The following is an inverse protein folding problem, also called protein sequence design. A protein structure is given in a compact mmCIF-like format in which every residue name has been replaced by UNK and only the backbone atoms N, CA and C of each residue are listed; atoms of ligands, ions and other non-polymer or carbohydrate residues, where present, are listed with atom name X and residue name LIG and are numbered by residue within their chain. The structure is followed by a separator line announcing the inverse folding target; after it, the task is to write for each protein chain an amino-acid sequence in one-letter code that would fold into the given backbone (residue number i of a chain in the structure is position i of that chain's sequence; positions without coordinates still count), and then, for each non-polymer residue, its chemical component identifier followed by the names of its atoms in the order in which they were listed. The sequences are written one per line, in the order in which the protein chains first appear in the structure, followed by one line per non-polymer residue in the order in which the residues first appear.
data_IF_563718248582
#
_entry.id   IF_563718248582
#
_cell.length_a   1.000
_cell.length_b   1.000
_cell.length_c   1.000
_cell.angle_alpha   90.00
_cell.angle_beta   90.00
_cell.angle_gamma   90.00
#
_symmetry.space_group_name_H-M   'P 1'
#
loop_
_entity.id
_entity.type
_entity.pdbx_description
1 polymer ?
#
# COMPACT_ATOMS: atom_id res chain seq x y z
N UNK A 1 -19.81 -14.58 -17.41
CA UNK A 1 -19.13 -14.89 -16.35
C UNK A 1 -19.74 -14.67 -14.77
N UNK A 2 -20.41 -13.74 -15.09
CA UNK A 2 -20.90 -12.93 -12.85
C UNK A 2 -20.03 -11.92 -12.99
N UNK A 3 -18.87 -11.87 -13.53
CA UNK A 3 -17.20 -10.92 -12.58
C UNK A 3 -18.48 -9.56 -13.37
N UNK A 4 -18.40 -8.61 -12.49
CA UNK A 4 -18.43 -7.17 -12.19
C UNK A 4 -17.50 -6.13 -12.88
N UNK A 5 -17.37 -5.47 -13.71
CA UNK A 5 -16.42 -4.17 -14.12
C UNK A 5 -16.92 -2.75 -14.32
N UNK A 6 -16.17 -1.91 -14.05
CA UNK A 6 -15.20 -1.92 -13.16
C UNK A 6 -15.05 -2.11 -11.87
N UNK A 7 -14.36 -3.24 -11.55
CA UNK A 7 -15.07 -3.56 -9.74
C UNK A 7 -13.42 -3.94 -9.34
N UNK A 8 -13.21 -4.20 -7.87
CA UNK A 8 -12.06 -4.81 -7.39
C UNK A 8 -12.99 -6.24 -6.78
N UNK A 9 -11.78 -6.77 -6.47
CA UNK A 9 -11.97 -8.25 -5.79
C UNK A 9 -10.81 -8.54 -4.65
N UNK A 10 -11.22 -8.95 -4.13
CA UNK A 10 -10.23 -9.57 -2.85
C UNK A 10 -9.71 -11.38 -3.62
N UNK A 11 -8.13 -11.13 -3.74
CA UNK A 11 -7.65 -12.44 -3.82
C UNK A 11 -7.15 -12.89 -2.26
N UNK A 12 -8.36 -14.55 -2.02
CA UNK A 12 -8.43 -14.74 -0.53
C UNK A 12 -7.28 -16.23 -0.42
N UNK A 13 -7.26 -17.29 -1.32
CA UNK A 13 -6.35 -17.88 -1.26
C UNK A 13 -6.04 -18.64 -2.80
N UNK A 14 -4.80 -19.45 -2.49
CA UNK A 14 -4.22 -20.02 -3.90
C UNK A 14 -3.90 -21.49 -3.44
N UNK A 15 -4.26 -22.04 -4.55
CA UNK A 15 -3.86 -23.27 -4.46
C UNK A 15 -3.44 -24.30 -5.53
N UNK A 16 -2.59 -24.98 -5.44
CA UNK A 16 -2.14 -26.12 -6.62
C UNK A 16 -2.31 -27.54 -6.34
N UNK A 17 -2.86 -28.39 -7.34
CA UNK A 17 -2.77 -29.83 -7.22
C UNK A 17 -2.36 -30.58 -8.51
N UNK A 18 -1.59 -32.01 -7.58
CA UNK A 18 -1.13 -32.69 -9.04
C UNK A 18 -2.13 -33.79 -8.71
N UNK A 19 -3.31 -33.38 -10.18
CA UNK A 19 -4.07 -34.53 -9.84
C UNK A 19 -3.40 -35.90 -10.67
N UNK A 20 -2.63 -36.16 -10.93
CA UNK A 20 -2.03 -37.79 -11.17
C UNK A 20 -1.34 -38.01 -10.46
N UNK A 21 -1.09 -37.34 -9.14
CA UNK A 21 -0.68 -37.91 -8.12
C UNK A 21 -1.60 -37.70 -6.83
N UNK A 22 -2.55 -37.48 -7.02
CA UNK A 22 -4.06 -37.84 -6.23
C UNK A 22 -5.17 -38.59 -6.88
N UNK A 23 -4.82 -38.94 -8.13
CA UNK A 23 -5.38 -40.48 -8.88
C UNK A 23 -6.97 -39.71 -9.44
N UNK A 24 -6.57 -38.70 -10.05
CA UNK A 24 -7.93 -37.62 -10.43
C UNK A 24 -7.46 -37.41 -12.24
N UNK A 25 -8.71 -37.50 -12.73
CA UNK A 25 -8.47 -37.03 -14.17
C UNK A 25 -7.76 -35.92 -14.79
N UNK A 26 -7.40 -35.71 -15.74
CA UNK A 26 -7.12 -34.08 -16.39
C UNK A 26 -8.24 -33.03 -16.64
N UNK A 27 -7.47 -31.75 -15.87
CA UNK A 27 -8.41 -30.64 -16.14
C UNK A 27 -8.07 -30.02 -17.65
N UNK A 28 -9.09 -29.85 -18.27
CA UNK A 28 -8.32 -29.07 -19.69
C UNK A 28 -6.61 -29.87 -20.29
N UNK A 29 -6.66 -31.28 -20.61
CA UNK A 29 -5.68 -31.72 -20.80
C UNK A 29 -4.30 -31.31 -20.12
N UNK A 30 -4.02 -30.78 -18.27
CA UNK A 30 -3.07 -30.57 -17.80
C UNK A 30 -3.44 -31.45 -16.40
N UNK A 31 -2.58 -31.89 -15.65
CA UNK A 31 -2.16 -33.00 -14.91
C UNK A 31 -1.92 -31.76 -13.30
N UNK A 32 -1.68 -30.40 -13.74
CA UNK A 32 -1.83 -29.36 -12.54
C UNK A 32 -3.04 -28.67 -12.74
N UNK A 33 -3.67 -28.05 -11.55
CA UNK A 33 -4.71 -27.92 -11.57
C UNK A 33 -4.02 -26.91 -10.57
N UNK A 34 -4.00 -25.30 -11.15
CA UNK A 34 -4.48 -24.29 -10.33
C UNK A 34 -5.67 -23.17 -10.18
N UNK A 35 -5.98 -23.02 -8.72
CA UNK A 35 -7.22 -22.51 -8.46
C UNK A 35 -7.14 -20.89 -7.84
N UNK A 36 -7.72 -19.81 -8.05
CA UNK A 36 -7.55 -18.79 -7.18
C UNK A 36 -8.91 -18.76 -6.56
N UNK A 37 -8.58 -18.32 -4.74
CA UNK A 37 -10.43 -17.94 -4.44
C UNK A 37 -10.23 -16.26 -4.61
N UNK A 38 -11.30 -15.52 -5.04
CA UNK A 38 -11.70 -14.45 -4.69
C UNK A 38 -13.05 -14.12 -3.98
N UNK A 39 -12.76 -12.73 -3.72
CA UNK A 39 -13.94 -12.52 -2.97
C UNK A 39 -14.43 -10.93 -3.74
N UNK A 40 -15.70 -11.01 -3.73
CA UNK A 40 -16.39 -9.70 -4.28
C UNK A 40 -17.26 -9.31 -2.99
N UNK A 41 -16.46 -7.76 -2.70
CA UNK A 41 -16.55 -6.79 -1.58
C UNK A 41 -18.15 -6.50 -1.57
N UNK A 42 -19.25 -7.03 -2.71
CA UNK A 42 -20.72 -6.53 -2.39
C UNK A 42 -21.32 -8.17 -2.14
N UNK A 43 -20.90 -8.77 -2.25
CA UNK A 43 -21.95 -10.14 -1.73
C UNK A 43 -22.05 -11.09 -3.23
N UNK A 44 -22.56 -10.21 -3.81
CA UNK A 44 -23.34 -10.03 -5.40
C UNK A 44 -22.10 -10.95 -6.56
N UNK A 45 -22.93 -11.43 -7.67
CA UNK A 45 -22.17 -11.41 -8.53
C UNK A 45 -21.42 -12.78 -8.93
N UNK A 46 -22.28 -14.43 -8.61
CA UNK A 46 -21.38 -14.97 -8.56
C UNK A 46 -20.71 -15.39 -9.89
N UNK A 47 -19.42 -15.85 -9.37
CA UNK A 47 -18.54 -16.66 -10.71
C UNK A 47 -19.34 -17.82 -11.52
N UNK A 48 -20.08 -17.69 -12.89
CA UNK A 48 -20.20 -18.80 -13.33
C UNK A 48 -19.70 -19.70 -14.17
N UNK A 49 -18.50 -19.65 -14.05
CA UNK A 49 -17.13 -20.44 -14.58
C UNK A 49 -16.81 -21.37 -14.16
N UNK A 50 -15.69 -22.15 -14.83
CA UNK A 50 -15.43 -23.06 -13.91
C UNK A 50 -14.75 -23.20 -12.36
N UNK A 51 -15.40 -24.40 -11.55
CA UNK A 51 -14.85 -23.63 -10.28
C UNK A 51 -15.65 -23.11 -9.68
N UNK A 52 -16.99 -22.36 -10.36
CA UNK A 52 -17.46 -21.25 -9.65
C UNK A 52 -18.64 -21.87 -8.62
N UNK A 53 -19.60 -21.32 -7.74
CA UNK A 53 -20.46 -21.70 -6.80
C UNK A 53 -21.14 -23.09 -7.49
N UNK A 54 -21.86 -23.07 -8.61
CA UNK A 54 -22.78 -23.89 -9.21
C UNK A 54 -22.02 -24.80 -9.71
N UNK A 55 -20.79 -24.72 -10.07
CA UNK A 55 -20.05 -25.83 -11.02
C UNK A 55 -20.35 -27.40 -10.44
N UNK A 56 -20.66 -27.89 -11.29
CA UNK A 56 -20.56 -29.71 -11.06
C UNK A 56 -19.11 -29.81 -11.02
N UNK A 57 -18.12 -29.61 -10.95
CA UNK A 57 -16.57 -29.98 -10.73
C UNK A 57 -16.40 -29.98 -9.74
N UNK A 58 -16.86 -29.40 -8.45
CA UNK A 58 -16.88 -29.92 -7.21
C UNK A 58 -17.58 -31.14 -6.58
N UNK A 59 -18.24 -31.73 -7.65
CA UNK A 59 -18.97 -33.26 -7.51
C UNK A 59 -18.36 -34.10 -8.30
N UNK A 60 -18.43 -35.23 -7.59
CA UNK A 60 -18.42 -36.26 -8.48
C UNK A 60 -16.44 -36.67 -8.73
N UNK A 61 -15.93 -36.32 -10.03
CA UNK A 61 -15.09 -36.66 -10.44
C UNK A 61 -13.34 -36.09 -9.76
N UNK A 62 -13.87 -34.86 -9.46
CA UNK A 62 -13.03 -33.87 -8.90
C UNK A 62 -13.41 -33.87 -7.23
N UNK A 63 -14.18 -34.39 -6.43
CA UNK A 63 -14.60 -34.20 -5.02
C UNK A 63 -13.11 -34.11 -4.03
N UNK A 64 -12.31 -34.86 -4.38
CA UNK A 64 -11.24 -34.57 -3.90
C UNK A 64 -10.40 -33.11 -3.76
N UNK A 65 -10.59 -32.28 -4.67
CA UNK A 65 -10.53 -30.98 -4.93
C UNK A 65 -11.28 -29.99 -4.11
N UNK A 66 -13.02 -30.72 -3.98
CA UNK A 66 -13.80 -29.35 -2.91
C UNK A 66 -13.63 -29.78 -1.76
N UNK A 67 -13.31 -30.75 -1.31
CA UNK A 67 -12.82 -31.03 0.48
C UNK A 67 -11.23 -30.68 0.39
N UNK A 68 -10.67 -30.67 -0.42
CA UNK A 68 -9.28 -29.46 -0.32
C UNK A 68 -9.13 -28.07 0.05
N UNK A 69 -10.15 -27.77 -1.02
CA UNK A 69 -10.77 -26.29 -1.33
C UNK A 69 -11.47 -25.94 -0.02
N UNK A 70 -11.68 -26.28 1.48
CA UNK A 70 -13.06 -26.21 1.85
C UNK A 70 -14.21 -25.77 1.47
N UNK A 71 -14.53 -26.24 0.57
CA UNK A 71 -15.53 -25.89 -0.33
C UNK A 71 -17.06 -25.67 0.29
N UNK A 72 -17.24 -24.80 0.15
CA UNK A 72 -19.26 -24.56 0.72
C UNK A 72 -20.13 -24.03 -0.53
N UNK A 73 -20.94 -24.66 -0.63
CA UNK A 73 -22.14 -24.27 -1.77
C UNK A 73 -22.90 -23.15 -1.59
N UNK A 74 -22.50 -22.46 0.02
CA UNK A 74 -23.63 -21.31 0.42
C UNK A 74 -22.90 -20.15 0.64
N UNK A 75 -20.92 -20.07 0.28
CA UNK A 75 -20.71 -18.62 0.78
C UNK A 75 -21.17 -18.12 -0.23
N UNK A 76 -21.61 -17.00 0.22
CA UNK A 76 -22.13 -15.79 -0.48
C UNK A 76 -20.55 -15.14 -1.09
N UNK A 77 -20.51 -14.73 -1.80
CA UNK A 77 -19.50 -13.26 -2.33
C UNK A 77 -18.18 -14.04 -2.78
N UNK A 78 -18.04 -15.18 -2.27
CA UNK A 78 -16.36 -15.74 -2.41
C UNK A 78 -16.68 -17.05 -3.66
N UNK A 79 -15.95 -17.10 -4.10
CA UNK A 79 -15.98 -18.27 -5.10
C UNK A 79 -14.18 -18.51 -5.78
N UNK A 80 -14.00 -19.99 -6.15
CA UNK A 80 -12.76 -19.91 -7.13
C UNK A 80 -12.60 -19.82 -8.49
N UNK A 81 -12.09 -19.80 -9.22
CA UNK A 81 -11.78 -20.12 -10.38
C UNK A 81 -10.76 -20.69 -11.14
N UNK A 82 -9.96 -21.20 -12.10
CA UNK A 82 -8.67 -21.82 -12.90
C UNK A 82 -7.67 -20.63 -12.44
N UNK A 83 -7.00 -20.35 -12.43
CA UNK A 83 -5.78 -19.31 -12.27
C UNK A 83 -5.27 -18.84 -13.58
N UNK A 84 -5.44 -19.71 -14.84
CA UNK A 84 -5.92 -19.13 -16.23
C UNK A 84 -6.61 -18.30 -16.50
N UNK A 85 -8.17 -18.39 -16.05
CA UNK A 85 -9.16 -17.77 -16.29
C UNK A 85 -8.94 -16.51 -15.68
N UNK A 86 -8.76 -16.32 -14.28
CA UNK A 86 -8.21 -15.36 -13.20
C UNK A 86 -7.00 -14.11 -14.28
N UNK A 87 -5.86 -14.97 -15.38
CA UNK A 87 -5.36 -13.98 -15.66
C UNK A 87 -5.55 -13.25 -16.95
N UNK A 88 -6.63 -14.00 -17.68
CA UNK A 88 -7.68 -13.44 -18.90
C UNK A 88 -8.51 -12.68 -18.43
N UNK A 89 -8.64 -12.44 -17.36
CA UNK A 89 -10.05 -11.64 -16.78
C UNK A 89 -9.61 -10.56 -15.93
N UNK A 90 -8.70 -10.82 -15.21
CA UNK A 90 -8.12 -9.53 -14.11
C UNK A 90 -6.62 -8.70 -15.03
N UNK A 91 -6.57 -7.85 -14.69
CA UNK A 91 -5.62 -7.12 -15.65
C UNK A 91 -4.83 -6.16 -14.40
N UNK A 92 -5.01 -5.94 -13.52
CA UNK A 92 -4.26 -5.35 -12.34
C UNK A 92 -4.10 -6.07 -10.96
N UNK A 93 -3.34 -6.57 -10.87
CA UNK A 93 -2.77 -6.88 -8.79
C UNK A 93 -2.29 -5.98 -8.19
N UNK A 94 -3.08 -5.47 -6.81
CA UNK A 94 -2.51 -4.67 -5.88
C UNK A 94 -2.51 -5.58 -4.92
N UNK A 95 -1.04 -5.44 -4.13
CA UNK A 95 -0.34 -6.26 -3.05
C UNK A 95 0.05 -5.29 -2.46
N UNK A 96 -0.41 -4.96 -0.67
CA UNK A 96 -0.48 -4.32 0.32
C UNK A 96 0.23 -5.19 1.14
N UNK A 97 1.79 -4.67 1.98
CA UNK A 97 2.71 -5.46 2.91
C UNK A 97 1.79 -4.64 3.95
N UNK A 98 1.04 -5.72 4.69
CA UNK A 98 1.06 -5.44 6.16
C UNK A 98 1.89 -5.28 7.03
N UNK A 99 2.48 -4.48 7.61
CA UNK A 99 3.95 -4.76 8.82
C UNK A 99 3.30 -4.40 9.89
N UNK A 100 2.83 -5.82 10.66
CA UNK A 100 1.79 -5.99 11.90
C UNK A 100 3.35 -5.83 13.15
N UNK A 101 3.08 -5.69 14.94
CA UNK A 101 3.82 -6.07 15.82
C UNK A 101 3.48 -7.32 16.32
N UNK A 102 4.46 -8.25 16.32
CA UNK A 102 6.06 -8.08 16.18
C UNK A 102 6.35 -8.69 14.88
N UNK A 103 6.46 -7.89 13.51
CA UNK A 103 7.12 -7.84 12.14
C UNK A 103 8.54 -7.26 12.62
N UNK A 104 9.59 -8.28 11.57
CA UNK A 104 10.89 -7.77 12.23
C UNK A 104 11.48 -6.71 11.49
N UNK A 105 10.16 -6.04 10.65
CA UNK A 105 10.44 -4.70 9.80
C UNK A 105 10.26 -3.48 10.69
N UNK A 106 10.57 -2.95 10.19
CA UNK A 106 10.79 -1.00 11.36
C UNK A 106 10.56 0.41 9.76
N UNK A 107 9.09 1.09 10.29
CA UNK A 107 9.24 1.94 9.21
C UNK A 107 9.60 3.41 9.86
N UNK A 108 10.47 3.88 8.42
CA UNK A 108 11.15 5.27 8.79
C UNK A 108 10.44 6.10 8.34
N UNK A 109 9.86 7.53 8.97
CA UNK A 109 8.84 8.21 7.91
C UNK A 109 9.94 9.51 7.48
N UNK A 110 10.33 10.29 6.66
CA UNK A 110 10.51 11.56 6.69
C UNK A 110 9.74 12.43 5.79
N UNK A 111 9.54 13.81 6.15
CA UNK A 111 8.89 14.60 4.81
C UNK A 111 9.87 15.92 4.17
N UNK A 112 9.65 16.02 3.43
CA UNK A 112 10.12 17.71 2.58
C UNK A 112 9.21 17.68 1.52
N UNK A 113 9.53 18.76 0.94
CA UNK A 113 9.18 19.32 -0.11
C UNK A 113 9.74 19.64 -1.50
N UNK A 114 8.78 19.49 -2.59
CA UNK A 114 9.00 20.39 -3.54
C UNK A 114 9.05 22.24 -3.80
N UNK A 115 10.02 22.56 -4.42
CA UNK A 115 10.17 24.10 -4.18
C UNK A 115 10.10 24.58 -5.24
N UNK A 116 9.99 25.90 -5.57
CA UNK A 116 9.87 27.09 -6.87
C UNK A 116 9.48 28.31 -6.13
N UNK A 117 10.63 29.19 -6.04
CA UNK A 117 10.13 30.56 -6.30
C UNK A 117 9.65 30.81 -6.79
N UNK A 118 8.34 31.75 -6.10
CA UNK A 118 7.27 32.95 -7.28
C UNK A 118 7.96 34.15 -6.43
N UNK A 119 8.48 34.79 -7.86
CA UNK A 119 8.15 36.08 -7.44
C UNK A 119 7.50 36.70 -7.02
N UNK A 120 8.32 38.25 -5.90
CA UNK A 120 7.27 39.20 -5.26
C UNK A 120 6.08 39.93 -5.89
N UNK A 121 5.60 40.66 -4.83
CA UNK A 121 4.58 41.38 -6.01
C UNK A 121 5.31 42.36 -6.30
N UNK A 122 6.78 42.70 -6.39
CA UNK A 122 7.05 43.59 -7.57
C UNK A 122 7.83 42.86 -8.17
N UNK A 123 7.89 41.59 -8.92
CA UNK A 123 7.96 40.68 -9.65
C UNK A 123 9.50 40.32 -9.85
N UNK A 124 10.12 40.44 -8.66
CA UNK A 124 11.82 40.10 -8.15
C UNK A 124 11.71 38.86 -7.58
N UNK A 125 13.10 38.75 -7.90
CA UNK A 125 12.80 37.42 -7.32
C UNK A 125 14.18 37.29 -6.37
N UNK A 126 14.70 36.94 -5.04
CA UNK A 126 16.12 37.01 -4.74
C UNK A 126 17.06 35.99 -5.03
N UNK A 127 18.24 36.36 -5.56
CA UNK A 127 19.17 34.65 -5.88
C UNK A 127 19.45 33.81 -4.84
N UNK A 128 19.18 34.22 -3.61
CA UNK A 128 19.07 33.45 -2.41
C UNK A 128 17.73 32.29 -2.26
N UNK A 129 16.47 32.76 -2.55
CA UNK A 129 15.37 32.31 -2.89
C UNK A 129 15.49 31.20 -3.95
N UNK A 130 15.88 31.68 -5.33
CA UNK A 130 16.44 31.25 -6.58
C UNK A 130 17.03 29.60 -6.12
N UNK A 131 18.01 29.73 -5.52
CA UNK A 131 18.99 28.77 -4.67
C UNK A 131 18.24 27.47 -3.78
N UNK A 132 16.98 27.60 -3.29
CA UNK A 132 16.10 27.01 -3.18
C UNK A 132 14.73 25.90 -3.80
N UNK A 133 15.08 26.09 -5.21
CA UNK A 133 13.95 25.58 -5.77
C UNK A 133 15.23 24.35 -6.75
N UNK A 134 14.28 23.35 -6.14
CA UNK A 134 14.63 21.81 -5.78
C UNK A 134 13.36 20.91 -7.00
N UNK A 135 12.39 21.65 -7.37
CA UNK A 135 11.62 20.95 -8.07
C UNK A 135 11.85 20.96 -9.88
N UNK A 136 12.93 20.27 -9.43
CA UNK A 136 13.93 20.29 -10.79
C UNK A 136 13.14 19.08 -11.89
N UNK A 137 12.51 18.26 -11.70
CA UNK A 137 12.25 16.75 -12.09
C UNK A 137 13.36 15.79 -12.45
N UNK A 138 12.86 14.79 -13.71
CA UNK A 138 13.59 13.47 -13.79
C UNK A 138 15.00 14.43 -14.78
N UNK A 139 16.32 13.57 -15.53
CA UNK A 139 16.94 13.99 -16.02
C UNK A 139 16.39 14.35 -17.52
N UNK A 140 17.29 15.72 -17.63
CA UNK A 140 16.54 16.13 -18.75
C UNK A 140 17.68 16.99 -19.98
N UNK A 141 17.38 16.64 -21.29
CA UNK A 141 18.97 17.03 -22.14
C UNK A 141 19.13 18.61 -22.01
N UNK A 142 17.53 19.24 -21.73
CA UNK A 142 18.06 20.39 -21.90
C UNK A 142 19.43 21.51 -21.03
N UNK A 143 18.78 20.96 -19.33
CA UNK A 143 19.20 20.95 -18.32
C UNK A 143 20.18 19.40 -17.34
N UNK A 144 21.32 19.17 -17.79
CA UNK A 144 21.48 17.84 -17.59
C UNK A 144 21.56 17.95 -16.29
N UNK A 145 22.45 18.85 -15.29
CA UNK A 145 22.67 18.96 -13.95
C UNK A 145 21.53 19.32 -12.81
N UNK A 146 20.39 19.95 -14.01
CA UNK A 146 18.54 20.41 -12.94
C UNK A 146 18.40 19.35 -11.96
N UNK A 147 18.37 18.39 -12.19
CA UNK A 147 17.90 17.38 -11.50
C UNK A 147 18.45 16.76 -10.42
N UNK A 148 19.91 17.09 -10.07
CA UNK A 148 20.59 17.21 -9.24
C UNK A 148 20.38 17.94 -7.92
N UNK A 149 19.64 18.76 -8.32
CA UNK A 149 19.12 19.45 -6.91
C UNK A 149 17.32 19.24 -6.49
N UNK A 150 16.81 18.17 -7.12
CA UNK A 150 16.05 17.88 -6.22
C UNK A 150 16.36 17.25 -4.93
N UNK A 151 15.05 16.99 -4.19
CA UNK A 151 15.30 16.27 -2.31
C UNK A 151 16.06 15.06 -2.65
N UNK A 152 17.11 15.28 -2.09
CA UNK A 152 17.83 14.00 -1.90
C UNK A 152 18.10 13.29 -0.01
N UNK A 153 17.96 12.07 -0.28
CA UNK A 153 18.27 11.88 1.21
C UNK A 153 19.26 10.41 1.23
N UNK A 154 20.30 10.21 2.17
CA UNK A 154 21.50 9.59 2.11
C UNK A 154 21.31 8.53 2.88
N UNK A 155 20.55 7.29 2.45
CA UNK A 155 20.84 6.18 3.25
C UNK A 155 21.98 5.34 3.51
N UNK A 156 22.38 5.62 5.42
CA UNK A 156 23.92 4.25 5.48
C UNK A 156 23.02 3.11 5.96
N UNK A 157 23.93 2.64 5.71
CA UNK A 157 23.47 0.77 6.04
C UNK A 157 24.45 0.17 5.96
N UNK A 158 24.52 -0.49 7.60
CA UNK A 158 25.94 -1.10 8.19
C UNK A 158 25.76 -2.49 7.81
N UNK A 159 24.81 -3.50 7.89
CA UNK A 159 24.87 -4.67 7.40
C UNK A 159 23.91 -4.77 5.88
N UNK A 160 24.10 -5.91 5.48
CA UNK A 160 22.63 -6.29 4.35
C UNK A 160 21.24 -6.28 5.09
N UNK A 161 20.24 -5.59 4.23
CA UNK A 161 19.00 -5.49 4.41
C UNK A 161 18.32 -5.44 3.36
N UNK A 162 17.28 -6.53 3.35
CA UNK A 162 15.71 -5.78 2.47
C UNK A 162 15.55 -4.61 2.81
N UNK A 163 14.78 -3.52 1.75
CA UNK A 163 13.94 -2.43 2.09
C UNK A 163 13.57 -2.18 0.84
N UNK A 164 12.30 -1.67 1.38
CA UNK A 164 11.35 -1.24 0.56
C UNK A 164 10.56 0.23 0.58
N UNK A 165 10.70 1.43 -0.33
CA UNK A 165 10.50 2.71 -0.35
C UNK A 165 9.44 2.68 -0.72
N UNK A 166 9.02 4.32 -0.32
CA UNK A 166 7.47 4.69 -0.48
C UNK A 166 7.73 6.03 -0.52
N UNK A 167 7.41 6.58 -1.88
CA UNK A 167 7.09 8.02 -1.51
C UNK A 167 5.69 8.57 -1.73
N UNK A 168 5.27 9.16 -0.72
CA UNK A 168 3.77 9.66 -0.53
C UNK A 168 3.73 11.15 -1.07
N UNK A 169 2.63 11.24 -1.65
CA UNK A 169 2.31 12.52 -1.87
C UNK A 169 0.92 13.51 -1.00
N UNK A 170 0.56 14.58 -0.83
CA UNK A 170 -0.48 14.43 0.12
C UNK A 170 -1.56 14.19 -0.81
N UNK A 171 -2.66 13.60 0.19
CA UNK A 171 -4.08 12.88 -0.04
C UNK A 171 -4.91 13.77 -0.71
N UNK A 172 -5.44 13.15 -2.03
CA UNK A 172 -6.07 14.40 -2.59
C UNK A 172 -7.70 14.42 -2.03
N UNK A 173 -8.07 13.46 -1.37
CA UNK A 173 -9.27 13.28 -0.57
C UNK A 173 -9.42 14.66 0.98
N UNK A 174 -7.93 15.02 1.37
CA UNK A 174 -7.94 15.47 2.68
C UNK A 174 -7.48 16.93 2.26
N UNK A 175 -7.69 17.15 0.99
CA UNK A 175 -7.65 18.24 0.25
C UNK A 175 -8.99 19.03 -0.27
N UNK A 176 -9.79 18.17 -1.00
CA UNK A 176 -11.26 18.39 -0.82
C UNK A 176 -12.39 19.01 -0.08
N UNK A 177 -12.03 18.89 1.36
CA UNK A 177 -13.13 19.44 2.03
C UNK A 177 -13.05 20.83 1.77
N UNK A 178 -12.06 21.29 1.71
CA UNK A 178 -12.74 23.39 1.63
C UNK A 178 -12.59 23.56 -0.07
N UNK A 179 -12.24 22.81 -0.70
CA UNK A 179 -11.96 23.09 -2.53
C UNK A 179 -13.01 22.38 -3.16
N UNK A 180 -13.74 21.41 -2.39
CA UNK A 180 -14.78 20.82 -3.48
C UNK A 180 -16.12 21.56 -3.83
N UNK A 181 -15.98 23.27 -2.90
CA UNK A 181 -17.45 23.59 -3.08
C UNK A 181 -17.11 24.77 -3.88
N UNK A 182 -16.38 24.52 -4.93
CA UNK A 182 -16.48 25.81 -5.99
C UNK A 182 -17.62 24.97 -7.26
N UNK A 183 -18.50 25.60 -6.38
CA UNK A 183 -19.96 25.21 -7.26
C UNK A 183 -19.60 25.57 -8.60
N UNK A 184 -19.40 25.25 -9.33
CA UNK A 184 -19.63 25.72 -11.28
C UNK A 184 -20.96 25.69 -11.22
N UNK A 185 -21.36 27.39 -12.07
CA UNK A 185 -22.77 27.35 -12.80
C UNK A 185 -23.06 26.12 -13.42
N UNK A 186 -23.64 25.08 -13.21
CA UNK A 186 -23.78 24.28 -14.14
C UNK A 186 -24.10 22.77 -13.20
N UNK A 187 -23.86 22.63 -11.23
CA UNK A 187 -24.82 21.72 -10.58
C UNK A 187 -23.73 20.22 -11.36
N UNK A 188 -22.16 20.23 -12.14
CA UNK A 188 -22.26 19.03 -12.01
C UNK A 188 -20.06 19.31 -10.97
N UNK A 189 -20.52 18.22 -10.12
CA UNK A 189 -19.40 18.01 -9.10
C UNK A 189 -18.24 17.50 -10.20
N UNK A 190 -17.65 17.68 -10.46
CA UNK A 190 -16.40 16.98 -10.78
C UNK A 190 -15.49 16.18 -9.79
N UNK A 191 -15.82 14.78 -9.39
CA UNK A 191 -15.33 13.82 -8.94
C UNK A 191 -13.85 14.08 -9.16
N UNK A 192 -13.48 14.78 -8.32
CA UNK A 192 -11.96 15.12 -7.92
C UNK A 192 -11.05 14.09 -6.74
N UNK A 193 -12.23 12.74 -6.42
CA UNK A 193 -11.70 12.10 -5.35
C UNK A 193 -10.71 11.24 -6.04
N UNK A 194 -9.40 11.29 -5.19
CA UNK A 194 -8.77 10.24 -5.94
C UNK A 194 -8.09 10.39 -7.11
N UNK A 195 -8.30 11.83 -7.72
CA UNK A 195 -7.20 11.92 -8.70
C UNK A 195 -5.92 12.74 -8.07
N UNK A 196 -4.93 12.53 -8.45
CA UNK A 196 -3.56 13.00 -8.11
C UNK A 196 -3.55 14.01 -9.58
N UNK A 197 -2.82 15.76 -9.37
CA UNK A 197 -2.48 16.39 -10.41
C UNK A 197 -0.81 16.54 -10.37
N UNK A 198 0.23 15.42 -9.74
CA UNK A 198 1.41 15.23 -10.08
C UNK A 198 1.67 14.08 -9.93
N UNK A 199 2.34 13.92 -11.03
CA UNK A 199 3.20 12.55 -11.70
C UNK A 199 4.45 12.27 -10.21
N UNK A 200 3.99 11.56 -9.45
CA UNK A 200 5.74 11.36 -9.01
C UNK A 200 6.17 10.01 -8.89
N UNK A 201 7.75 10.28 -8.49
CA UNK A 201 8.23 9.32 -8.72
C UNK A 201 9.86 9.87 -7.96
N UNK A 202 10.17 8.65 -8.00
CA UNK A 202 11.84 8.57 -7.30
C UNK A 202 13.09 7.87 -8.19
N UNK A 203 14.31 7.91 -8.01
CA UNK A 203 15.20 6.94 -8.10
C UNK A 203 15.98 6.86 -7.22
N UNK A 204 16.62 5.95 -6.73
CA UNK A 204 17.92 5.70 -5.66
C UNK A 204 19.49 5.02 -6.35
N UNK A 205 20.36 5.65 -6.42
CA UNK A 205 21.44 5.61 -6.65
C UNK A 205 22.56 5.36 -5.40
N UNK A 206 23.83 4.51 -5.78
CA UNK A 206 24.55 4.96 -4.96
C UNK A 206 25.69 5.98 -5.17
N UNK A 207 25.85 6.36 -4.01
CA UNK A 207 26.43 7.89 -3.72
C UNK A 207 27.57 8.11 -4.39
N UNK A 208 28.92 6.76 -4.63
CA UNK A 208 30.06 6.49 -5.24
C UNK A 208 29.90 6.94 -6.91
N UNK A 209 28.57 6.82 -7.83
CA UNK A 209 28.11 6.69 -8.92
C UNK A 209 27.70 8.08 -9.15
N UNK A 210 26.92 8.36 -7.86
CA UNK A 210 26.56 9.82 -8.55
C UNK A 210 27.84 11.11 -8.28
N UNK A 211 28.55 11.01 -7.52
CA UNK A 211 29.61 11.60 -7.43
C UNK A 211 30.92 11.33 -8.52
N UNK A 212 30.46 10.32 -9.08
CA UNK A 212 31.75 10.30 -10.23
C UNK A 212 31.15 10.59 -11.66
N UNK A 213 30.17 10.19 -11.61
CA UNK A 213 29.00 10.56 -13.02
C UNK A 213 28.62 12.14 -12.74
N UNK A 214 27.42 12.44 -11.67
CA UNK A 214 27.03 13.51 -11.66
C UNK A 214 25.67 13.90 -13.16
N UNK A 215 25.82 14.71 -13.61
CA UNK A 215 24.72 15.05 -14.36
C UNK A 215 24.93 13.91 -15.58
N UNK A 216 26.29 12.68 -15.69
CA UNK A 216 26.21 12.42 -16.74
C UNK A 216 25.79 10.53 -16.61
N UNK A 217 25.18 10.59 -15.33
CA UNK A 217 24.27 9.37 -14.83
C UNK A 217 23.20 8.74 -16.44
N UNK A 218 22.89 7.62 -16.61
CA UNK A 218 22.00 6.65 -17.34
C UNK A 218 20.91 6.40 -16.18
N UNK A 219 20.20 6.07 -17.76
CA UNK A 219 19.09 4.75 -16.46
C UNK A 219 19.80 3.75 -16.12
N UNK A 220 20.82 2.96 -16.46
CA UNK A 220 21.60 1.71 -15.87
C UNK A 220 22.59 2.26 -14.81
N UNK A 221 22.60 3.24 -14.25
CA UNK A 221 23.57 4.01 -13.09
C UNK A 221 22.70 3.69 -12.05
N UNK A 222 21.47 3.84 -12.01
CA UNK A 222 20.39 3.94 -10.86
C UNK A 222 20.31 2.37 -10.55
N UNK A 223 20.78 2.42 -9.21
CA UNK A 223 20.01 1.05 -8.40
C UNK A 223 18.93 0.40 -8.33
N UNK A 224 17.95 1.88 -8.41
CA UNK A 224 16.28 1.88 -8.70
C UNK A 224 15.77 3.27 -9.12
N UNK A 225 14.40 2.50 -10.07
CA UNK A 225 13.91 3.87 -10.20
C UNK A 225 12.23 3.53 -9.53
N UNK A 226 11.41 4.04 -9.32
CA UNK A 226 10.23 3.97 -9.31
C UNK A 226 9.31 4.37 -10.37
N UNK A 227 8.44 3.72 -10.40
CA UNK A 227 7.53 3.93 -11.68
C UNK A 227 6.58 4.85 -11.83
N UNK A 228 6.83 6.46 -12.46
CA UNK A 228 6.10 7.86 -12.26
C UNK A 228 4.64 7.46 -12.32
N UNK A 229 3.90 7.73 -11.06
CA UNK A 229 2.08 7.88 -11.24
C UNK A 229 1.85 9.22 -10.88
N UNK A 230 0.48 8.85 -11.78
CA UNK A 230 -0.45 10.36 -10.63
C UNK A 230 -1.09 9.44 -9.75
N UNK A 231 -0.98 8.78 -8.64
CA UNK A 231 -0.73 8.00 -7.15
C UNK A 231 -0.57 8.56 -5.95
N UNK A 232 -1.12 8.42 -5.23
CA UNK A 232 -0.76 8.76 -3.31
C UNK A 232 0.56 8.65 -3.48
N UNK A 233 0.60 7.33 -3.89
CA UNK A 233 2.32 6.37 -3.38
C UNK A 233 2.89 5.81 -4.27
N UNK A 234 3.88 6.29 -4.97
CA UNK A 234 5.04 4.86 -5.62
C UNK A 234 5.82 4.41 -5.00
N UNK A 235 6.56 2.90 -5.16
CA UNK A 235 7.27 2.15 -4.30
C UNK A 235 8.04 1.89 -5.27
N UNK A 236 9.42 1.80 -4.55
CA UNK A 236 10.49 0.89 -5.23
C UNK A 236 9.59 -0.41 -6.03
N UNK A 237 10.23 -0.65 -7.71
CA UNK A 237 9.33 -1.90 -8.09
C UNK A 237 9.53 -3.26 -6.98
N UNK A 238 10.46 -3.14 -6.78
CA UNK A 238 10.70 -5.00 -5.73
C UNK A 238 11.31 -4.39 -4.40
N UNK A 239 11.33 -5.20 -3.43
CA UNK A 239 12.11 -5.06 -1.96
C UNK A 239 13.72 -5.17 -2.60
N UNK A 240 14.30 -3.84 -2.66
CA UNK A 240 15.71 -3.47 -2.62
C UNK A 240 16.73 -4.51 -1.60
N UNK A 241 17.92 -5.02 -1.80
CA UNK A 241 18.57 -5.43 -0.80
C UNK A 241 19.81 -4.52 -0.92
N UNK A 242 20.06 -3.98 0.24
CA UNK A 242 20.59 -2.91 1.12
C UNK A 242 22.14 -3.37 1.18
N UNK A 243 23.33 -3.03 1.10
CA UNK A 243 24.35 -3.69 1.33
C UNK A 243 25.34 -2.63 1.74
N UNK A 244 26.45 -2.48 2.64
CA UNK A 244 27.29 -1.81 3.53
C UNK A 244 28.42 -1.18 2.32
N UNK A 245 28.57 -2.26 1.30
CA UNK A 245 29.86 -1.86 0.36
C UNK A 245 29.27 -0.88 -0.85
N UNK A 246 28.11 -0.48 -0.81
CA UNK A 246 27.05 0.29 -1.53
C UNK A 246 26.84 1.78 -0.93
N UNK A 247 27.06 1.44 0.20
CA UNK A 247 26.79 2.64 1.22
C UNK A 247 27.27 3.94 1.22
N UNK A 248 27.07 5.27 0.99
CA UNK A 248 26.21 5.12 1.24
C UNK A 248 24.80 5.14 -0.22
N UNK A 249 23.76 4.99 -0.05
CA UNK A 249 22.48 4.96 -1.13
C UNK A 249 22.28 6.46 -1.19
N UNK A 250 21.44 7.09 -2.19
CA UNK A 250 20.71 8.27 -2.35
C UNK A 250 19.81 8.36 -3.18
N UNK A 251 19.04 8.64 -2.82
CA UNK A 251 17.65 8.92 -3.10
C UNK A 251 17.03 10.21 -3.73
N UNK A 252 16.50 10.57 -4.89
CA UNK A 252 15.90 11.40 -5.50
C UNK A 252 14.51 11.84 -5.45
N UNK A 253 13.51 12.53 -4.85
CA UNK A 253 12.72 12.63 -4.96
C UNK A 253 11.98 13.74 -5.80
N UNK A 254 10.78 13.57 -7.08
CA UNK A 254 11.20 13.92 -7.99
C UNK A 254 9.38 13.97 -8.33
N UNK A 255 9.11 15.16 -8.82
CA UNK A 255 8.01 15.37 -9.82
C UNK A 255 8.10 14.74 -11.61
N UNK A 256 7.17 14.39 -12.21
CA UNK A 256 7.71 13.55 -13.62
C UNK A 256 7.74 14.96 -14.48
N UNK A 257 6.86 16.10 -14.41
CA UNK A 257 6.71 17.47 -14.75
C UNK A 257 7.61 18.44 -13.77
N UNK A 258 8.62 19.70 -13.88
CA UNK A 258 9.23 19.83 -13.62
C UNK A 258 8.69 21.57 -13.11
N UNK A 259 9.00 21.68 -12.00
CA UNK A 259 8.24 23.09 -11.26
C UNK A 259 7.46 22.77 -10.03
N UNK A 260 6.87 21.32 -10.30
CA UNK A 260 5.37 21.10 -9.93
C UNK A 260 6.13 21.36 -8.05
N UNK A 261 5.08 21.90 -7.01
CA UNK A 261 5.23 22.01 -5.79
C UNK A 261 4.76 21.26 -5.04
N UNK A 262 4.97 20.94 -3.73
CA UNK A 262 4.45 20.30 -2.61
C UNK A 262 4.86 19.71 -1.72
N UNK A 263 4.31 19.54 -0.54
CA UNK A 263 4.86 18.27 0.44
C UNK A 263 4.90 17.06 -0.06
N UNK A 264 5.41 16.28 0.37
CA UNK A 264 5.38 14.23 0.26
C UNK A 264 6.35 13.92 1.75
N UNK A 265 6.12 12.72 1.44
CA UNK A 265 6.42 11.88 2.77
C UNK A 265 7.66 10.56 1.90
N UNK A 266 8.85 10.19 2.62
CA UNK A 266 9.14 8.99 2.42
C UNK A 266 9.57 8.07 3.18
N UNK A 267 8.45 7.18 2.87
CA UNK A 267 8.82 5.54 3.90
C UNK A 267 10.06 5.10 3.41
N UNK A 268 10.67 4.52 4.66
CA UNK A 268 11.52 3.34 4.55
C UNK A 268 10.98 2.17 5.05
N UNK A 269 10.61 1.19 4.79
CA UNK A 269 10.60 0.32 5.48
C UNK A 269 11.83 -1.09 5.57
N UNK A 270 12.32 -1.22 6.60
CA UNK A 270 13.92 -2.07 6.79
C UNK A 270 13.76 -3.04 7.84
N UNK A 271 14.36 -4.02 7.69
CA UNK A 271 14.64 -5.09 8.97
C UNK A 271 15.79 -4.92 9.40
N UNK A 272 17.04 -4.26 9.29
CA UNK A 272 18.06 -3.82 10.01
C UNK A 272 18.01 -2.01 10.08
N UNK A 273 18.93 -1.38 10.89
CA UNK A 273 19.08 -0.09 11.40
C UNK A 273 19.66 0.56 10.14
N UNK A 274 19.12 1.21 9.83
CA UNK A 274 19.70 2.02 8.43
C UNK A 274 19.78 3.24 9.25
N UNK A 275 20.50 4.28 8.96
CA UNK A 275 20.72 6.01 9.24
C UNK A 275 20.32 6.89 7.86
N UNK A 276 19.38 7.46 7.93
CA UNK A 276 19.00 8.41 7.03
C UNK A 276 18.95 9.87 7.54
N UNK A 277 20.37 10.58 6.28
CA UNK A 277 20.22 11.69 6.51
C UNK A 277 19.54 13.16 5.12
N UNK A 278 18.50 13.66 5.28
CA UNK A 278 17.59 14.50 4.50
C UNK A 278 16.37 14.39 5.00
N UNK A 279 15.26 15.72 4.81
CA UNK A 279 14.03 15.85 5.46
C UNK A 279 14.09 15.72 6.74
N UNK A 280 12.78 16.04 7.28
CA UNK A 280 12.31 15.62 8.59
C UNK A 280 11.79 14.77 9.02
N UNK A 281 12.22 13.76 10.23
CA UNK A 281 12.20 12.63 10.27
C UNK A 281 11.18 12.68 11.54
N UNK A 282 10.09 11.78 11.34
CA UNK A 282 8.54 12.03 11.79
C UNK A 282 8.75 10.66 12.45
N UNK A 283 8.93 10.88 14.05
CA UNK A 283 8.22 9.40 14.81
C UNK A 283 7.05 9.04 14.48
N UNK A 284 6.86 8.11 13.40
CA UNK A 284 5.31 7.04 13.90
C UNK A 284 4.83 6.72 15.57
N UNK A 285 4.19 7.02 15.71
CA UNK A 285 3.49 6.76 17.39
C UNK A 285 3.02 5.69 16.79
N UNK A 286 3.45 4.11 17.40
CA UNK A 286 2.74 3.17 17.46
C UNK A 286 1.62 3.09 18.34
N UNK A 287 0.12 3.45 17.46
CA UNK A 287 -0.48 3.19 18.30
C UNK A 287 -1.08 1.83 18.02
N UNK A 288 -0.76 1.72 19.32
CA UNK A 288 -1.33 -0.12 20.48
C UNK A 288 -2.33 -0.45 19.82
N UNK A 289 -2.77 -1.28 18.50
CA UNK A 289 -3.91 -1.71 18.34
C UNK A 289 -4.70 -2.33 19.36
N UNK A 290 -5.75 -1.54 20.10
CA UNK A 290 -6.72 -1.85 20.79
C UNK A 290 -7.55 -2.89 19.90
N UNK A 291 -7.72 -4.15 19.93
CA UNK A 291 -7.79 -4.95 19.13
C UNK A 291 -9.63 -5.23 19.66
N UNK A 292 -10.28 -4.20 20.10
CA UNK A 292 -11.65 -3.98 20.47
C UNK A 292 -12.51 -3.38 19.22
N UNK A 293 -12.90 -4.28 18.30
CA UNK A 293 -13.90 -4.31 17.46
C UNK A 293 -15.17 -4.14 18.14
N UNK A 294 -15.30 -2.50 18.53
CA UNK A 294 -16.75 -2.20 18.66
C UNK A 294 -17.02 -0.69 18.47
N UNK A 295 -18.04 0.03 17.60
CA UNK A 295 -17.98 1.13 17.91
C UNK A 295 -17.66 2.15 16.74
N UNK A 296 -18.55 2.14 15.04
CA UNK A 296 -18.75 3.64 15.16
C UNK A 296 -18.83 4.62 15.32
N UNK A 297 -18.54 5.89 14.78
CA UNK A 297 -18.92 7.47 14.13
C UNK A 297 -18.69 7.82 15.27
N UNK A 298 -17.66 8.52 15.72
CA UNK A 298 -17.58 9.70 16.40
C UNK A 298 -16.12 10.84 16.45
N UNK A 299 -16.46 11.64 14.69
CA UNK A 299 -14.96 12.35 15.08
C UNK A 299 -15.33 13.79 15.91
N UNK A 300 -15.87 14.19 17.11
CA UNK A 300 -15.99 15.42 17.66
C UNK A 300 -15.45 16.59 16.62
N UNK A 301 -16.73 17.19 15.98
CA UNK A 301 -16.91 18.89 16.04
C UNK A 301 -16.20 19.52 17.12
N UNK A 302 -15.14 20.74 17.07
CA UNK A 302 -15.25 21.88 17.66
C UNK A 302 -13.84 22.16 16.70
N UNK A 303 -13.75 23.47 15.96
CA UNK A 303 -14.52 24.41 16.20
C UNK A 303 -13.77 25.70 16.33
N UNK A 304 -12.88 26.51 15.07
CA UNK A 304 -12.88 27.75 14.96
C UNK A 304 -13.76 28.78 15.47
N UNK A 305 -13.82 29.62 16.43
CA UNK A 305 -14.56 30.84 16.29
C UNK A 305 -14.26 31.46 17.58
N UNK A 306 -14.02 32.19 17.98
CA UNK A 306 -13.64 33.80 17.35
C UNK A 306 -13.54 34.94 18.36
N UNK A 307 -12.36 35.53 17.92
CA UNK A 307 -12.07 37.11 18.87
C UNK A 307 -12.88 38.38 18.69
N UNK A 308 -13.18 38.95 19.70
CA UNK A 308 -14.41 40.33 20.11
C UNK A 308 -15.45 39.69 20.26
N UNK A 309 -16.11 40.01 21.37
CA UNK A 309 -16.42 41.42 22.40
C UNK A 309 -16.38 40.99 23.95
N UNK A 310 -16.32 41.93 24.60
CA UNK A 310 -16.33 42.33 25.97
C UNK A 310 -17.79 42.87 26.06
N UNK A 311 -18.40 42.37 26.95
CA UNK A 311 -19.19 43.16 28.05
C UNK A 311 -20.08 42.72 29.16
N UNK A 312 -19.40 42.80 30.62
CA UNK A 312 -20.11 43.08 31.64
C UNK A 312 -21.34 42.02 31.84
N UNK A 313 -21.16 41.42 33.45
CA UNK A 313 -22.61 40.86 33.89
C UNK A 313 -22.16 40.16 34.96
N UNK A 314 -22.12 40.31 36.59
CA UNK A 314 -21.86 39.74 37.50
C UNK A 314 -22.65 38.27 37.83
N UNK A 315 -22.20 37.41 39.07
CA UNK A 315 -23.01 35.84 38.88
C UNK A 315 -24.06 35.88 40.22
N UNK A 316 -24.30 34.49 40.24
CA UNK A 316 -24.56 33.86 42.17
C UNK A 316 -25.43 32.51 41.81
N UNK A 317 -24.46 31.73 42.68
CA UNK A 317 -25.48 30.49 43.48
C UNK A 317 -25.29 29.02 43.02
N UNK A 318 -24.67 28.50 43.73
CA UNK A 318 -24.87 27.16 43.79
C UNK A 318 -25.62 26.45 44.70
N UNK A 319 -25.73 25.43 46.09
CA UNK A 319 -25.28 23.86 45.28
C UNK A 319 -26.28 22.79 45.44
N UNK A 320 -25.74 21.48 45.43
CA UNK A 320 -25.84 20.43 46.26
C UNK A 320 -26.48 19.24 45.84
N UNK A 321 -26.24 18.07 46.32
CA UNK A 321 -25.19 16.94 47.06
C UNK A 321 -25.43 15.53 46.66
N UNK A 322 -24.88 14.67 46.80
CA UNK A 322 -24.73 13.29 47.31
C UNK A 322 -25.54 12.44 46.83
N UNK A 323 -25.03 10.93 46.59
CA UNK A 323 -24.01 10.21 47.31
C UNK A 323 -24.96 9.14 47.78
N UNK A 324 -24.17 7.86 46.97
CA UNK A 324 -24.55 5.84 48.05
C UNK A 324 -24.90 5.26 47.15
N UNK A 325 -23.52 4.26 46.93
CA UNK A 325 -23.29 3.22 47.76
C UNK A 325 -24.16 2.19 47.58
N UNK A 326 -23.88 1.08 47.94
CA UNK A 326 -24.75 0.14 48.06
C UNK A 326 -24.71 -1.54 47.38
N UNK A 327 -23.59 -2.45 48.58
CA UNK A 327 -23.19 -4.09 47.99
C UNK A 327 -24.50 -4.67 48.38
N UNK A 328 -24.24 -6.18 47.84
CA UNK A 328 -24.61 -7.39 48.40
C UNK A 328 -24.58 -8.08 47.09
N UNK A 329 -24.04 -9.26 46.54
CA UNK A 329 -23.78 -10.81 47.64
C UNK A 329 -24.44 -11.51 46.67
N UNK A 330 -23.57 -12.50 45.61
CA UNK A 330 -23.56 -13.97 45.92
C UNK A 330 -24.60 -14.79 45.70
N UNK A 331 -24.52 -15.87 44.66
CA UNK A 331 -25.45 -17.16 44.80
C UNK A 331 -25.15 -17.68 43.45
N UNK A 332 -24.55 -18.81 42.92
CA UNK A 332 -25.11 -20.18 43.05
C UNK A 332 -25.22 -20.15 41.11
N UNK A 333 -24.63 -20.53 39.85
CA UNK A 333 -23.90 -21.89 40.22
C UNK A 333 -24.63 -22.91 39.26
N UNK A 334 -24.25 -23.01 37.55
CA UNK A 334 -24.17 -24.18 36.98
C UNK A 334 -23.44 -24.29 36.12
N UNK A 335 -22.45 -25.57 36.00
CA UNK A 335 -21.72 -26.20 35.06
C UNK A 335 -22.43 -26.54 33.59
N UNK A 336 -21.67 -26.53 32.84
CA UNK A 336 -21.28 -27.21 31.77
C UNK A 336 -20.31 -27.13 30.69
N UNK A 337 -19.03 -28.53 30.76
CA UNK A 337 -17.57 -28.46 30.54
C UNK A 337 -17.98 -28.93 28.89
N UNK A 338 -16.97 -28.55 27.79
CA UNK A 338 -16.84 -28.99 26.47
C UNK A 338 -15.43 -29.03 26.14
N UNK A 339 -14.91 -30.06 26.15
CA UNK A 339 -13.70 -29.84 25.27
C UNK A 339 -13.45 -29.00 24.04
N UNK A 340 -11.52 -28.49 24.51
CA UNK A 340 -10.93 -27.92 23.36
C UNK A 340 -9.98 -29.18 23.19
N UNK A 341 -10.15 -29.54 21.63
CA UNK A 341 -8.63 -30.64 20.89
C UNK A 341 -7.98 -28.91 20.61
N UNK A 342 -6.46 -29.63 21.04
CA UNK A 342 -5.27 -28.72 21.14
C UNK A 342 -4.82 -27.83 19.83
N UNK A 343 -4.43 -26.78 20.03
CA UNK A 343 -4.29 -25.49 18.85
C UNK A 343 -2.80 -25.82 18.11
N UNK A 344 -3.26 -25.97 16.81
CA UNK A 344 -1.82 -25.15 15.66
C UNK A 344 -1.56 -24.20 15.80
N UNK A 345 -0.42 -24.36 16.29
CA UNK A 345 0.36 -22.29 16.40
C UNK A 345 0.35 -21.83 15.22
N UNK A 346 0.15 -20.31 15.52
CA UNK A 346 0.12 -19.14 14.77
C UNK A 346 1.34 -19.26 13.62
N UNK A 347 1.13 -19.11 12.42
CA UNK A 347 3.00 -19.16 11.30
C UNK A 347 3.16 -19.51 10.72
N UNK A 348 2.32 -19.89 9.54
CA UNK A 348 2.78 -20.94 8.86
C UNK A 348 1.64 -20.11 7.02
N UNK A 349 0.66 -19.60 7.38
CA UNK A 349 -0.31 -19.35 6.18
C UNK A 349 0.23 -18.22 5.30
N UNK A 350 0.55 -17.53 6.06
CA UNK A 350 0.90 -15.78 4.90
C UNK A 350 1.64 -15.54 4.03
N UNK A 351 3.03 -16.14 4.17
CA UNK A 351 3.87 -16.66 4.25
C UNK A 351 3.81 -17.37 2.10
N UNK A 352 2.85 -18.10 2.37
CA UNK A 352 2.40 -19.09 1.52
C UNK A 352 1.45 -18.79 0.16
N UNK A 353 0.59 -17.35 0.60
CA UNK A 353 -0.05 -16.96 -0.64
C UNK A 353 0.72 -16.19 -1.11
N UNK A 354 1.81 -15.40 -0.83
CA UNK A 354 2.71 -14.52 -1.35
C UNK A 354 3.64 -15.48 -2.12
N UNK A 355 4.07 -16.59 -1.53
CA UNK A 355 4.88 -17.44 -2.26
C UNK A 355 4.17 -17.98 -3.19
N UNK A 356 3.30 -18.58 -3.34
CA UNK A 356 2.38 -19.42 -4.19
C UNK A 356 1.91 -18.33 -5.47
N UNK A 357 1.26 -17.03 -4.94
CA UNK A 357 1.33 -16.00 -6.11
C UNK A 357 2.30 -15.53 -6.84
N UNK A 358 3.38 -15.21 -6.20
CA UNK A 358 4.92 -15.47 -6.92
C UNK A 358 5.02 -16.73 -7.91
N UNK A 359 4.64 -17.51 -7.31
CA UNK A 359 5.26 -19.38 -8.32
C UNK A 359 3.96 -19.25 -9.46
N UNK A 360 2.87 -18.75 -9.10
CA UNK A 360 1.77 -19.14 -10.16
C UNK A 360 2.34 -17.70 -11.14
N UNK A 361 2.32 -16.84 -10.96
CA UNK A 361 2.73 -15.51 -11.98
C UNK A 361 4.48 -15.72 -12.32
N UNK A 362 5.11 -16.70 -11.86
CA UNK A 362 6.46 -17.30 -12.66
C UNK A 362 5.71 -18.51 -13.69
N UNK A 363 5.33 -19.27 -13.06
CA UNK A 363 5.30 -20.84 -13.63
C UNK A 363 4.19 -20.22 -15.09
N UNK A 364 3.15 -19.50 -15.04
CA UNK A 364 2.77 -18.95 -16.20
C UNK A 364 4.16 -17.69 -16.69
N UNK A 365 4.54 -17.39 -16.12
CA UNK A 365 6.33 -16.48 -16.73
C UNK A 365 6.52 -17.43 -18.34
N UNK A 366 6.27 -19.30 -18.14
CA UNK A 366 6.97 -19.50 -19.30
C UNK A 366 6.25 -19.26 -20.26
N UNK A 367 4.75 -19.02 -20.44
CA UNK A 367 4.09 -18.31 -21.50
C UNK A 367 4.41 -16.88 -21.44
N UNK A 368 4.61 -15.75 -20.33
CA UNK A 368 5.80 -14.90 -20.32
C UNK A 368 7.14 -14.53 -21.53
N UNK A 369 7.28 -13.56 -22.14
CA UNK A 369 8.41 -13.36 -22.81
C UNK A 369 9.60 -13.10 -21.84
N UNK A 370 10.63 -12.96 -21.90
CA UNK A 370 11.84 -12.77 -21.06
C UNK A 370 11.86 -10.98 -19.96
N UNK A 371 11.40 -10.44 -20.99
CA UNK A 371 11.07 -8.95 -20.72
C UNK A 371 9.48 -9.17 -19.23
N UNK A 372 8.96 -9.55 -19.52
CA UNK A 372 7.40 -9.94 -18.47
C UNK A 372 8.03 -10.80 -17.73
N UNK A 373 9.54 -11.84 -17.61
CA UNK A 373 9.59 -12.62 -16.51
C UNK A 373 10.60 -11.86 -15.59
N UNK A 374 11.18 -10.74 -16.29
CA UNK A 374 12.27 -10.12 -15.25
C UNK A 374 10.86 -9.07 -14.85
N UNK A 375 10.05 -8.27 -15.61
CA UNK A 375 9.50 -7.32 -15.24
C UNK A 375 8.64 -7.87 -13.61
N UNK A 376 8.05 -9.19 -13.71
CA UNK A 376 7.66 -9.84 -12.70
C UNK A 376 8.65 -10.40 -11.20
N UNK A 377 9.50 -10.81 -11.71
CA UNK A 377 10.52 -11.29 -10.70
C UNK A 377 11.11 -10.17 -9.91
N UNK A 378 11.33 -8.94 -10.82
CA UNK A 378 11.52 -7.32 -10.47
C UNK A 378 10.23 -7.06 -10.11
N UNK A 379 9.03 -7.12 -9.76
CA UNK A 379 7.80 -7.22 -8.85
C UNK A 379 7.98 -7.14 -7.45
N UNK A 380 7.98 -8.58 -7.56
CA UNK A 380 8.42 -9.21 -6.53
C UNK A 380 10.12 -9.77 -5.45
N UNK A 381 10.85 -9.11 -6.09
CA UNK A 381 11.44 -8.94 -5.21
C UNK A 381 12.54 -10.41 -5.59
N UNK A 382 12.62 -11.19 -6.40
CA UNK A 382 13.41 -11.87 -6.93
C UNK A 382 14.19 -11.68 -7.77
#
# INVERSE_FOLDING_TARGET
MGLLTPHAYTVLELREFDLKRMGLERFREEWTLRLVKLRNPWGKGDFTGPWGPKSELWRGKYELIAKECHFRDFETGSFWMPANDFFTKFNTLNVCRIFKTPDPWRALRFQDAWRKTVPDAAGVISPKELELDNAMGPPDRKNPSAWLKNPQFLVFVKEKTPCLMVLSQKDSRVIGGAQAAIRTKGGAVLDQFGKYDKEIGFAVARAAVVREKGSRMKKSDFFAIARFRRDRDVSTPYTLQLSPKDSPYVIFAMTSDPGMVGGFALNLYVKADVFVRGGERIEVLEHEHDDSDDDVDAFDHEAVEGMEEAVAGNPDSLPGASGRSGAGKDGEGVSSASDQPAGAGPGAGDSDLYKALFTICTELGQKLDTEQKRGLAKALGL
#
